data_IF_877044033262
#
_entry.id   IF_877044033262
#
_cell.length_a   1.000
_cell.length_b   1.000
_cell.length_c   1.000
_cell.angle_alpha   90.00
_cell.angle_beta   90.00
_cell.angle_gamma   90.00
#
_symmetry.space_group_name_H-M   'P 1'
#
loop_
_entity.id
_entity.type
_entity.pdbx_description
1 polymer ?
#
# COMPACT_ATOMS: atom_id res chain seq x y z
N UNK A 1 3.45 8.23 14.24
CA UNK A 1 3.92 6.76 14.96
C UNK A 1 4.36 6.04 14.39
N UNK A 2 5.46 5.41 15.17
CA UNK A 2 6.24 4.70 14.20
C UNK A 2 6.12 2.98 14.69
N UNK A 3 5.33 2.92 14.71
CA UNK A 3 4.47 1.23 14.47
C UNK A 3 5.00 0.52 13.52
N UNK A 4 5.44 -0.44 13.57
CA UNK A 4 6.38 -2.08 12.42
C UNK A 4 5.31 -1.83 11.91
N UNK A 5 3.83 -2.51 11.86
CA UNK A 5 2.68 -2.90 11.70
C UNK A 5 2.01 -1.56 10.95
N UNK A 6 2.55 -0.38 11.38
CA UNK A 6 1.96 0.48 10.09
C UNK A 6 2.69 1.20 9.15
N UNK A 7 2.29 1.64 8.08
CA UNK A 7 3.50 1.98 6.76
C UNK A 7 2.40 3.42 6.32
N UNK A 8 3.44 4.37 6.60
CA UNK A 8 2.36 5.45 5.25
C UNK A 8 3.26 5.70 4.21
N UNK A 9 2.56 5.77 3.30
CA UNK A 9 2.97 5.95 2.11
C UNK A 9 2.95 7.41 1.15
N UNK A 10 3.56 8.57 1.57
CA UNK A 10 3.50 9.82 0.54
C UNK A 10 4.60 9.73 -0.46
N UNK A 11 4.61 10.72 -1.51
CA UNK A 11 5.01 11.19 -2.64
C UNK A 11 5.11 12.79 -2.94
N UNK A 12 6.34 13.14 -3.00
CA UNK A 12 7.11 14.51 -3.07
C UNK A 12 6.63 14.80 -4.56
N UNK A 13 6.32 13.80 -5.62
CA UNK A 13 6.50 13.60 -7.15
C UNK A 13 4.92 13.82 -7.32
N UNK A 14 5.09 14.08 -8.71
CA UNK A 14 3.54 14.40 -9.33
C UNK A 14 3.07 12.99 -9.36
N UNK A 15 3.24 11.99 -9.93
CA UNK A 15 3.06 10.70 -10.17
C UNK A 15 3.23 9.85 -9.35
N UNK A 16 2.55 8.64 -8.93
CA UNK A 16 3.16 7.49 -8.09
C UNK A 16 2.94 6.29 -9.70
N UNK A 17 4.13 5.61 -9.26
CA UNK A 17 4.09 4.72 -10.86
C UNK A 17 3.75 3.46 -10.59
N UNK A 18 3.57 2.71 -11.53
CA UNK A 18 3.92 0.96 -11.82
C UNK A 18 4.28 0.41 -10.86
N UNK A 19 5.80 0.72 -11.05
CA UNK A 19 6.76 -0.03 -10.14
C UNK A 19 6.62 -0.03 -8.27
N UNK A 20 6.66 1.14 -8.21
CA UNK A 20 6.53 1.68 -6.82
C UNK A 20 4.86 0.97 -6.58
N UNK A 21 4.08 0.79 -7.10
CA UNK A 21 2.83 0.03 -6.55
C UNK A 21 2.91 -1.43 -6.58
N UNK A 22 3.70 -2.05 -7.13
CA UNK A 22 4.26 -3.33 -7.33
C UNK A 22 5.09 -3.42 -6.25
N UNK A 23 6.04 -3.36 -5.74
CA UNK A 23 6.78 -2.72 -4.27
C UNK A 23 6.05 -2.84 -3.09
N UNK A 24 4.94 -1.78 -3.31
CA UNK A 24 4.08 -1.69 -2.10
C UNK A 24 2.85 -3.32 -2.14
N UNK A 25 2.56 -3.15 -2.79
CA UNK A 25 1.48 -4.43 -2.81
C UNK A 25 2.27 -6.00 -2.62
N UNK A 26 4.01 -5.95 -2.87
CA UNK A 26 4.50 -6.99 -2.36
C UNK A 26 4.94 -7.09 -0.91
N UNK A 27 4.68 -5.85 -0.47
CA UNK A 27 5.11 -5.69 0.83
C UNK A 27 3.86 -6.16 1.52
N UNK A 28 2.82 -5.17 1.21
CA UNK A 28 1.58 -5.92 1.41
C UNK A 28 1.24 -7.03 1.97
N UNK A 29 1.84 -8.47 0.80
CA UNK A 29 1.93 -9.77 1.26
C UNK A 29 2.12 -9.84 2.51
N UNK A 30 3.20 -9.47 2.90
CA UNK A 30 3.81 -9.99 4.11
C UNK A 30 3.16 -10.09 5.39
N UNK A 31 3.33 -11.01 6.47
CA UNK A 31 2.77 -11.17 7.89
C UNK A 31 2.89 -9.75 8.36
N UNK A 32 1.48 -9.44 9.56
CA UNK A 32 2.35 -8.19 10.66
C UNK A 32 3.67 -8.89 11.62
N UNK A 33 4.53 -7.58 11.82
CA UNK A 33 5.22 -8.11 12.68
C UNK A 33 5.09 -8.91 13.88
N UNK A 34 4.54 -7.94 14.99
CA UNK A 34 4.05 -7.83 16.54
C UNK A 34 2.76 -7.73 15.85
N UNK A 35 1.61 -7.12 15.41
CA UNK A 35 0.87 -6.96 15.78
C UNK A 35 -0.34 -8.28 15.02
N UNK A 36 -1.71 -7.78 15.33
CA UNK A 36 -2.57 -8.90 14.58
C UNK A 36 -3.25 -8.18 13.12
N UNK A 37 -2.79 -7.10 12.97
CA UNK A 37 -3.03 -6.67 11.64
C UNK A 37 -1.93 -5.54 11.09
N UNK A 38 -1.70 -5.37 9.67
CA UNK A 38 -0.73 -4.61 9.44
C UNK A 38 -1.73 -2.99 8.67
N UNK A 39 -1.30 -1.73 8.77
CA UNK A 39 -2.32 -1.05 8.17
C UNK A 39 -1.23 -0.32 7.10
N UNK A 40 -1.46 -0.12 5.97
CA UNK A 40 -0.73 0.92 4.75
C UNK A 40 -1.64 1.85 4.31
N UNK A 41 -1.31 2.94 4.76
CA UNK A 41 -2.32 4.41 4.63
C UNK A 41 -1.27 4.95 3.54
N UNK A 42 -1.74 5.47 2.55
CA UNK A 42 -1.67 5.81 1.30
C UNK A 42 -1.96 7.07 1.23
N UNK A 43 -0.94 8.39 1.23
CA UNK A 43 -1.88 9.42 1.51
C UNK A 43 -1.79 10.44 0.14
N UNK A 44 -1.47 10.26 -0.74
CA UNK A 44 -1.23 10.38 -2.35
C UNK A 44 -2.12 9.29 -3.31
N UNK A 45 -3.26 8.65 -2.99
CA UNK A 45 -3.88 7.83 -3.60
C UNK A 45 -4.26 8.53 -4.86
N UNK A 46 -4.70 9.76 -5.62
CA UNK A 46 -5.16 10.45 -6.34
C UNK A 46 -3.84 10.40 -7.12
N UNK A 47 -2.63 10.53 -6.75
CA UNK A 47 -1.31 10.88 -8.12
C UNK A 47 -0.98 9.38 -7.67
N UNK A 48 -1.64 8.39 -8.63
CA UNK A 48 -1.57 6.89 -9.01
C UNK A 48 -1.77 7.30 -10.36
N UNK A 49 -0.43 6.88 -11.46
CA UNK A 49 -0.74 6.62 -12.29
C UNK A 49 -2.34 5.27 -12.85
N UNK A 50 -2.62 5.28 -14.05
CA UNK A 50 -3.78 4.59 -14.19
C UNK A 50 -3.23 3.18 -13.78
N UNK A 51 -2.21 2.70 -14.67
CA UNK A 51 -1.23 1.66 -14.89
C UNK A 51 -1.12 1.02 -13.21
N UNK A 52 -1.18 2.13 -12.60
CA UNK A 52 -0.72 1.87 -10.78
C UNK A 52 -1.79 1.30 -10.19
N UNK A 53 -2.93 2.41 -10.30
CA UNK A 53 -4.20 2.08 -9.60
C UNK A 53 -4.60 1.43 -9.74
N UNK A 54 -4.48 0.38 -11.42
CA UNK A 54 -4.70 -1.26 -11.91
C UNK A 54 -4.06 -2.24 -10.80
N UNK A 55 -3.20 -1.60 -11.08
CA UNK A 55 -2.27 -3.09 -10.03
C UNK A 55 -2.25 -2.92 -8.28
N UNK A 56 -2.96 -1.77 -7.69
CA UNK A 56 -3.35 -1.56 -6.64
C UNK A 56 -4.98 -2.31 -6.80
N UNK A 57 -5.53 -2.10 -7.20
CA UNK A 57 -6.89 -2.42 -7.56
C UNK A 57 -6.78 -4.08 -7.26
N UNK A 58 -6.52 -4.72 -7.76
CA UNK A 58 -5.65 -6.66 -7.58
C UNK A 58 -5.81 -6.62 -5.87
N UNK A 59 -5.23 -5.79 -5.25
CA UNK A 59 -4.25 -5.80 -4.08
C UNK A 59 -5.59 -5.52 -2.91
N UNK A 60 -6.29 -4.48 -3.35
CA UNK A 60 -7.24 -4.03 -2.70
C UNK A 60 -8.65 -5.29 -2.41
N UNK A 61 -9.19 -5.55 -3.59
CA UNK A 61 -9.93 -5.99 -3.77
C UNK A 61 -10.02 -7.74 -3.47
N UNK A 62 -8.38 -8.29 -3.21
CA UNK A 62 -8.22 -9.56 -2.47
C UNK A 62 -6.86 -9.39 -1.47
N UNK A 63 -7.22 -8.81 -0.66
CA UNK A 63 -5.97 -8.16 0.51
C UNK A 63 -5.79 -9.50 1.27
N UNK A 64 -4.27 -9.17 0.99
CA UNK A 64 -4.10 -10.52 2.08
C UNK A 64 -4.02 -10.05 3.51
N UNK A 65 -4.06 -11.38 4.15
CA UNK A 65 -4.75 -11.95 5.26
C UNK A 65 -4.35 -10.89 6.06
N UNK A 66 -5.24 -9.87 6.96
CA UNK A 66 -4.74 -9.45 8.11
C UNK A 66 -4.20 -8.43 7.79
N UNK A 67 -4.36 -7.83 6.43
CA UNK A 67 -4.00 -6.05 6.54
C UNK A 67 -5.14 -5.29 5.64
N UNK A 68 -4.68 -4.13 5.67
CA UNK A 68 -5.95 -3.23 5.87
C UNK A 68 -5.28 -1.94 4.86
N UNK A 69 -6.09 -1.75 3.93
CA UNK A 69 -5.51 -0.37 3.54
C UNK A 69 -6.12 0.96 3.57
N UNK A 70 -5.86 1.87 3.34
CA UNK A 70 -6.61 2.99 3.54
C UNK A 70 -5.73 4.28 2.39
N UNK A 71 -6.67 4.61 1.54
CA UNK A 71 -6.37 5.75 0.60
C UNK A 71 -7.12 6.82 0.45
#
# INVERSE_FOLDING_TARGET
GTHADVQVIRTDLLSIGVKETRDLVRRAQLSPAVGRWQVIVMEDADRLTEGAGNVLLKAVEEPAPRTVWML
#
